data_IF_263353231846
#
_entry.id   IF_263353231846
#
_cell.length_a   1.000
_cell.length_b   1.000
_cell.length_c   1.000
_cell.angle_alpha   90.00
_cell.angle_beta   90.00
_cell.angle_gamma   90.00
#
_symmetry.space_group_name_H-M   'P 1'
#
loop_
_entity.id
_entity.type
_entity.pdbx_description
1 polymer ?
#
# COMPACT_ATOMS: atom_id res chain seq x y z
N UNK A 1 0.46 16.47 -14.78
CA UNK A 1 -1.09 16.81 -15.35
C UNK A 1 -2.03 15.42 -15.47
N UNK A 2 -0.47 14.19 -16.49
CA UNK A 2 -1.24 12.94 -16.68
C UNK A 2 -1.15 12.22 -15.36
N UNK A 3 -0.72 12.29 -14.45
CA UNK A 3 -1.29 11.62 -12.73
C UNK A 3 -2.49 11.99 -12.04
N UNK A 4 -3.10 13.08 -12.74
CA UNK A 4 -4.65 13.48 -12.04
C UNK A 4 -5.22 13.83 -13.36
N UNK A 5 -5.03 13.72 -14.06
CA UNK A 5 -5.90 13.69 -15.46
C UNK A 5 -7.15 11.89 -15.38
N UNK A 6 -8.55 12.83 -15.44
CA UNK A 6 -9.45 11.73 -15.56
C UNK A 6 -9.75 11.03 -16.88
N UNK A 7 -9.48 11.46 -18.14
CA UNK A 7 -9.00 10.79 -19.20
C UNK A 7 -8.43 9.73 -18.79
N UNK A 8 -8.95 8.66 -19.34
CA UNK A 8 -8.47 7.11 -19.55
C UNK A 8 -7.40 7.04 -20.37
N UNK A 9 -7.26 7.60 -21.65
CA UNK A 9 -6.26 7.89 -22.62
C UNK A 9 -5.17 8.44 -22.34
N UNK A 10 -5.24 9.60 -21.08
CA UNK A 10 -3.98 10.62 -20.86
C UNK A 10 -3.50 9.87 -19.02
N UNK A 11 -4.41 9.40 -18.54
CA UNK A 11 -3.92 8.88 -17.20
C UNK A 11 -2.55 7.99 -17.37
N UNK A 12 -1.95 8.00 -16.71
CA UNK A 12 -0.39 7.62 -16.38
C UNK A 12 -1.07 6.97 -14.73
N UNK A 13 -0.35 5.50 -15.14
CA UNK A 13 -0.38 4.89 -13.92
C UNK A 13 1.16 5.37 -12.80
N UNK A 14 1.13 5.35 -11.51
CA UNK A 14 2.08 5.48 -10.33
C UNK A 14 2.64 4.28 -10.02
N UNK A 15 3.33 4.08 -9.20
CA UNK A 15 4.25 2.96 -8.74
C UNK A 15 5.09 3.10 -8.08
N UNK A 16 5.43 2.39 -6.81
CA UNK A 16 6.38 2.66 -5.87
C UNK A 16 7.37 1.15 -5.93
N UNK A 17 9.06 1.76 -6.32
CA UNK A 17 9.69 0.82 -5.80
C UNK A 17 10.53 1.11 -4.58
N UNK A 18 10.26 0.38 -3.46
CA UNK A 18 11.44 0.56 -2.51
C UNK A 18 12.33 -0.84 -1.67
N UNK A 19 11.39 -2.27 -1.83
CA UNK A 19 12.26 -3.03 -1.22
C UNK A 19 13.11 -3.66 -2.10
N UNK A 20 14.07 -3.94 -1.38
CA UNK A 20 15.18 -4.79 -2.00
C UNK A 20 15.47 -5.98 -1.78
N UNK A 21 16.18 -7.28 -1.93
CA UNK A 21 17.05 -8.32 -1.41
C UNK A 21 17.26 -8.20 0.25
N UNK A 22 17.93 -6.91 -0.19
CA UNK A 22 18.97 -7.07 1.00
C UNK A 22 18.66 -5.77 2.13
N UNK A 23 17.45 -5.30 1.70
CA UNK A 23 16.59 -3.76 2.21
C UNK A 23 15.17 -4.29 2.46
N UNK A 24 14.80 -4.98 2.78
CA UNK A 24 13.23 -5.28 3.36
C UNK A 24 12.83 -4.81 4.55
N UNK A 25 12.92 -5.02 6.23
CA UNK A 25 12.32 -4.71 6.85
C UNK A 25 13.21 -3.33 7.22
N UNK A 26 14.40 -3.05 7.09
CA UNK A 26 15.45 -2.19 7.49
C UNK A 26 15.53 -1.51 5.83
N UNK A 27 15.23 -0.53 5.66
CA UNK A 27 15.35 0.12 4.61
C UNK A 27 16.57 0.81 4.56
N UNK A 28 17.35 0.84 5.60
CA UNK A 28 18.47 1.54 5.23
C UNK A 28 19.95 0.96 4.82
N UNK A 29 19.43 -0.25 4.48
CA UNK A 29 20.46 -1.07 3.88
C UNK A 29 20.32 -0.85 2.54
N UNK A 30 19.37 -0.30 1.64
CA UNK A 30 19.14 0.27 0.18
C UNK A 30 20.36 0.21 -0.53
N UNK A 31 20.47 -0.39 -1.46
CA UNK A 31 21.87 -0.82 -1.87
C UNK A 31 21.88 -0.17 -3.35
N UNK A 32 20.79 0.19 -4.27
CA UNK A 32 20.34 0.61 -5.45
C UNK A 32 21.03 1.94 -5.33
N UNK A 33 22.06 2.23 -6.26
CA UNK A 33 22.75 4.09 -5.87
C UNK A 33 21.89 4.65 -7.06
N UNK A 34 22.02 6.04 -6.77
CA UNK A 34 21.75 7.50 -7.47
C UNK A 34 22.99 8.05 -7.66
N UNK A 35 23.35 8.45 -9.22
CA UNK A 35 24.73 9.33 -9.41
C UNK A 35 23.69 10.64 -9.96
N UNK A 36 24.28 11.69 -9.71
CA UNK A 36 24.05 12.86 -10.35
C UNK A 36 24.60 12.92 -11.83
N UNK A 37 23.82 13.54 -12.50
CA UNK A 37 24.35 14.16 -14.11
C UNK A 37 24.45 15.80 -14.16
N UNK A 38 25.03 16.02 -15.28
CA UNK A 38 25.71 17.50 -15.39
C UNK A 38 24.21 18.24 -15.77
N UNK A 39 22.94 17.79 -16.46
CA UNK A 39 22.07 18.21 -17.23
C UNK A 39 20.91 17.80 -15.84
N UNK A 40 21.24 17.81 -14.72
CA UNK A 40 20.43 17.88 -13.01
C UNK A 40 19.55 16.60 -12.76
N UNK A 41 19.41 15.52 -14.36
CA UNK A 41 19.11 14.23 -13.95
C UNK A 41 19.51 13.50 -13.20
N UNK A 42 18.89 12.33 -12.79
CA UNK A 42 20.41 11.05 -11.85
C UNK A 42 20.04 10.25 -12.77
N UNK A 43 21.01 8.84 -12.98
CA UNK A 43 21.35 7.92 -13.10
C UNK A 43 21.09 6.91 -11.99
N UNK A 44 20.16 5.63 -11.84
CA UNK A 44 20.11 4.84 -11.29
C UNK A 44 20.77 3.81 -11.17
N UNK A 45 21.27 2.91 -10.53
CA UNK A 45 21.62 1.80 -11.06
C UNK A 45 21.32 0.73 -9.57
N UNK A 46 20.68 -0.58 -10.06
CA UNK A 46 20.84 -1.23 -8.91
C UNK A 46 19.22 -2.22 -9.17
N UNK A 47 19.05 -3.18 -8.09
CA UNK A 47 17.63 -4.06 -8.33
C UNK A 47 16.44 -3.58 -7.56
N UNK A 48 15.22 -3.44 -7.24
CA UNK A 48 13.97 -3.90 -6.41
C UNK A 48 13.30 -4.70 -6.93
N UNK A 49 12.81 -5.21 -5.63
CA UNK A 49 12.63 -6.90 -5.66
C UNK A 49 11.21 -6.97 -5.85
N UNK A 50 10.33 -6.52 -4.61
CA UNK A 50 9.13 -6.47 -4.69
C UNK A 50 8.51 -5.31 -5.87
N UNK A 51 7.78 -5.24 -6.71
CA UNK A 51 7.42 -3.79 -7.40
C UNK A 51 6.28 -4.39 -8.04
N UNK A 52 5.04 -3.08 -7.62
CA UNK A 52 3.56 -3.85 -7.69
C UNK A 52 3.74 -2.56 -9.13
N UNK A 53 3.15 -3.22 -9.78
CA UNK A 53 2.76 -2.42 -11.13
C UNK A 53 4.00 -1.65 -11.61
N UNK A 54 4.60 -2.85 -11.92
CA UNK A 54 6.41 -2.70 -12.43
C UNK A 54 6.51 -2.43 -13.99
N UNK A 55 5.58 -1.99 -14.84
CA UNK A 55 5.23 -1.18 -16.18
C UNK A 55 4.93 0.00 -15.97
N UNK A 56 4.41 0.85 -14.65
CA UNK A 56 3.22 2.02 -14.93
C UNK A 56 4.14 2.87 -14.95
N UNK A 57 3.70 3.98 -15.91
CA UNK A 57 4.45 5.33 -16.47
C UNK A 57 5.65 5.93 -15.80
N UNK A 58 5.13 6.24 -14.29
CA UNK A 58 6.10 6.54 -13.41
C UNK A 58 6.03 5.90 -12.07
N UNK A 59 7.03 5.86 -11.63
CA UNK A 59 7.49 5.05 -10.51
C UNK A 59 8.44 5.85 -9.04
N UNK A 60 7.98 5.85 -7.80
CA UNK A 60 8.36 6.59 -6.75
C UNK A 60 9.31 5.72 -6.25
N UNK A 61 10.90 5.75 -6.32
CA UNK A 61 12.17 4.92 -6.00
C UNK A 61 13.09 5.15 -4.78
N UNK A 62 13.16 4.66 -3.84
CA UNK A 62 14.34 4.94 -3.08
C UNK A 62 15.51 4.44 -3.55
N UNK A 63 16.27 5.33 -3.71
CA UNK A 63 18.04 4.99 -3.47
C UNK A 63 19.14 5.91 -2.71
N UNK A 64 20.00 5.41 -2.67
CA UNK A 64 21.36 5.90 -2.15
C UNK A 64 22.02 7.03 -3.10
N UNK A 65 22.26 7.76 -2.67
CA UNK A 65 23.04 8.90 -3.18
C UNK A 65 24.35 9.06 -2.87
N UNK A 66 25.24 9.23 -4.73
CA UNK A 66 26.70 8.81 -4.08
C UNK A 66 27.37 10.10 -3.47
N UNK A 67 28.18 9.52 -2.33
CA UNK A 67 28.95 10.15 -1.76
C UNK A 67 28.04 10.99 -0.76
N UNK A 68 26.85 10.28 -0.56
CA UNK A 68 26.12 10.58 1.11
C UNK A 68 26.64 10.01 2.17
N UNK A 69 26.28 10.30 3.49
CA UNK A 69 26.27 9.21 4.20
C UNK A 69 25.44 7.77 4.24
N UNK A 70 26.09 7.30 5.47
CA UNK A 70 25.46 5.41 5.23
C UNK A 70 24.20 5.71 6.32
N UNK A 71 23.27 4.86 6.23
CA UNK A 71 21.91 4.62 6.73
C UNK A 71 20.98 5.55 6.08
N UNK A 72 20.35 5.95 6.50
CA UNK A 72 18.61 6.48 6.05
C UNK A 72 19.08 8.00 5.56
N UNK A 73 20.13 8.60 6.46
CA UNK A 73 19.98 10.13 5.58
C UNK A 73 20.59 10.15 4.10
N UNK A 74 21.44 8.80 3.94
CA UNK A 74 21.90 9.24 2.39
C UNK A 74 21.22 8.29 1.33
N UNK A 75 19.52 8.13 1.62
CA UNK A 75 18.00 7.55 1.10
C UNK A 75 17.42 8.95 0.69
N UNK A 76 17.50 9.30 -0.83
CA UNK A 76 16.79 9.95 -1.59
C UNK A 76 15.52 9.20 -2.54
N UNK A 77 14.59 10.50 -2.81
CA UNK A 77 13.48 9.75 -3.46
C UNK A 77 13.70 10.13 -4.66
N UNK A 78 13.53 9.38 -5.80
CA UNK A 78 13.55 9.75 -7.16
C UNK A 78 12.23 9.45 -7.96
N UNK A 79 11.73 10.08 -8.98
CA UNK A 79 10.77 9.77 -9.93
C UNK A 79 11.68 9.27 -11.53
N UNK A 80 11.00 8.02 -11.56
CA UNK A 80 11.62 6.95 -12.76
C UNK A 80 10.60 7.08 -13.42
N UNK A 81 10.78 7.72 -14.45
CA UNK A 81 9.67 7.53 -15.75
C UNK A 81 10.07 6.60 -16.47
N UNK A 82 8.89 5.76 -16.95
CA UNK A 82 9.13 4.32 -17.76
C UNK A 82 9.62 4.67 -19.12
N UNK A 83 9.20 5.97 -19.73
CA UNK A 83 9.72 6.29 -21.05
C UNK A 83 9.86 7.58 -21.02
N UNK A 84 11.13 8.03 -21.46
CA UNK A 84 11.82 9.41 -22.41
C UNK A 84 10.99 10.15 -22.73
N UNK A 85 11.55 11.67 -22.53
CA UNK A 85 11.31 12.65 -23.36
C UNK A 85 10.76 12.59 -24.79
N UNK A 86 11.93 11.46 -25.22
CA UNK A 86 12.07 11.36 -26.71
C UNK A 86 11.28 10.02 -26.82
N UNK A 87 10.51 9.86 -26.07
CA UNK A 87 9.79 8.43 -26.60
C UNK A 87 10.62 6.74 -26.46
N UNK A 88 11.58 7.33 -25.82
CA UNK A 88 12.47 5.57 -25.69
C UNK A 88 12.14 5.25 -24.60
N UNK A 89 12.31 3.85 -24.00
CA UNK A 89 12.39 3.09 -23.13
C UNK A 89 13.03 3.71 -22.34
N UNK A 90 13.13 3.76 -20.64
CA UNK A 90 14.34 4.02 -19.73
C UNK A 90 15.07 2.98 -19.85
N UNK A 91 16.23 3.05 -19.14
CA UNK A 91 16.92 1.76 -18.90
C UNK A 91 17.14 0.92 -17.81
N UNK A 92 16.05 1.02 -17.63
CA UNK A 92 15.29 -0.39 -16.26
C UNK A 92 14.21 -1.03 -17.01
N UNK A 93 14.35 -2.23 -16.38
CA UNK A 93 13.34 -3.69 -17.23
C UNK A 93 13.43 -5.01 -15.90
N UNK A 94 12.27 -6.01 -16.27
CA UNK A 94 11.46 -6.51 -15.45
C UNK A 94 12.26 -7.55 -16.03
N UNK A 95 12.69 -7.90 -15.02
CA UNK A 95 13.49 -9.83 -14.52
C UNK A 95 12.73 -10.35 -14.80
N UNK A 96 11.64 -10.75 -14.06
CA UNK A 96 10.38 -11.81 -13.52
C UNK A 96 8.97 -10.90 -13.28
N UNK A 97 7.88 -11.58 -13.18
CA UNK A 97 6.90 -11.08 -12.12
C UNK A 97 7.19 -12.48 -10.93
N UNK A 98 6.47 -12.22 -9.53
CA UNK A 98 6.79 -13.15 -8.85
C UNK A 98 5.83 -13.76 -8.99
N UNK A 99 5.79 -14.93 -8.83
CA UNK A 99 4.88 -16.03 -8.20
C UNK A 99 4.21 -16.13 -7.08
N UNK A 100 2.73 -15.72 -6.64
CA UNK A 100 1.95 -15.46 -5.64
C UNK A 100 0.65 -16.39 -5.40
N UNK A 101 1.32 -16.76 -4.05
CA UNK A 101 -0.46 -17.17 -3.65
C UNK A 101 -1.38 -16.67 -3.69
N UNK A 102 -1.71 -15.45 -3.25
CA UNK A 102 -2.81 -14.70 -3.53
C UNK A 102 -2.54 -13.24 -4.69
N UNK A 103 -3.30 -12.65 -4.76
CA UNK A 103 -2.87 -11.42 -5.69
C UNK A 103 -2.52 -11.50 -7.19
N UNK A 104 -2.99 -12.64 -7.59
CA UNK A 104 -2.20 -13.09 -8.55
C UNK A 104 -2.33 -12.21 -9.99
N UNK A 105 -4.01 -11.60 -10.06
CA UNK A 105 -3.84 -11.02 -11.19
C UNK A 105 -3.05 -9.50 -11.18
N UNK A 106 -2.34 -9.26 -9.98
CA UNK A 106 -1.90 -7.50 -9.67
C UNK A 106 -0.39 -7.86 -10.24
N UNK A 107 0.08 -7.52 -11.26
CA UNK A 107 1.13 -7.60 -11.35
C UNK A 107 2.31 -7.23 -9.97
N UNK A 108 3.46 -7.79 -9.72
CA UNK A 108 4.44 -7.55 -9.30
C UNK A 108 5.93 -8.60 -9.30
N UNK A 109 6.55 -7.37 -9.92
CA UNK A 109 8.14 -7.31 -10.58
C UNK A 109 9.45 -7.27 -9.78
N UNK A 110 9.95 -7.84 -9.99
CA UNK A 110 11.86 -7.80 -9.67
C UNK A 110 11.71 -7.16 -10.96
N UNK A 111 12.65 -6.06 -10.76
CA UNK A 111 13.29 -5.20 -11.93
C UNK A 111 14.75 -4.56 -11.41
N UNK A 112 15.66 -4.35 -12.35
CA UNK A 112 17.05 -3.97 -12.66
C UNK A 112 16.77 -2.53 -13.22
N UNK A 113 17.73 -1.50 -12.89
CA UNK A 113 18.19 -0.48 -13.24
C UNK A 113 19.59 -0.77 -13.36
N UNK A 114 20.12 -0.56 -14.95
CA UNK A 114 21.00 -0.22 -15.39
C UNK A 114 21.43 1.03 -15.90
N UNK A 115 21.78 2.16 -15.03
CA UNK A 115 21.79 3.23 -15.68
C UNK A 115 20.47 4.34 -15.91
N UNK A 116 19.37 3.92 -15.28
CA UNK A 116 18.13 5.00 -15.21
C UNK A 116 18.18 6.07 -15.22
N UNK A 117 16.92 7.22 -15.74
CA UNK A 117 17.27 8.24 -15.47
C UNK A 117 16.45 8.31 -14.64
N UNK A 118 16.39 9.39 -13.87
CA UNK A 118 15.22 9.62 -12.37
C UNK A 118 15.60 11.53 -12.21
N UNK A 119 14.47 11.82 -11.77
CA UNK A 119 14.33 13.02 -11.29
C UNK A 119 14.68 12.84 -9.77
N UNK A 120 14.96 14.02 -8.99
CA UNK A 120 15.05 13.76 -7.65
C UNK A 120 14.01 14.81 -7.11
N UNK A 121 13.14 13.65 -6.00
CA UNK A 121 11.83 14.30 -5.69
C UNK A 121 12.31 15.03 -4.03
N UNK A 122 12.00 16.44 -3.97
CA UNK A 122 12.13 17.06 -2.61
C UNK A 122 13.37 17.28 -2.49
N UNK A 123 13.99 16.64 -1.32
CA UNK A 123 14.99 17.01 -0.56
C UNK A 123 16.07 15.96 -0.64
N UNK A 124 17.47 16.49 -1.12
CA UNK A 124 17.87 15.04 -0.68
C UNK A 124 18.21 14.75 0.64
N UNK A 125 18.38 13.26 1.05
CA UNK A 125 19.05 12.54 1.96
C UNK A 125 17.33 12.38 3.43
N UNK A 126 16.63 13.14 2.37
CA UNK A 126 14.87 12.17 2.90
C UNK A 126 13.82 11.54 2.27
N UNK A 127 14.00 10.80 1.85
CA UNK A 127 13.24 10.13 0.69
C UNK A 127 12.47 9.00 1.49
N UNK A 128 12.90 8.67 2.55
CA UNK A 128 12.13 7.65 3.30
C UNK A 128 10.80 8.65 4.04
N UNK A 129 11.47 9.58 4.22
CA UNK A 129 10.30 10.07 4.81
C UNK A 129 9.11 11.09 3.99
N UNK A 130 9.94 10.87 2.75
CA UNK A 130 8.60 11.64 2.10
C UNK A 130 7.90 10.50 1.46
N UNK A 131 8.61 9.71 1.16
CA UNK A 131 7.87 8.29 0.24
C UNK A 131 6.65 7.52 1.74
N UNK A 132 7.14 8.29 3.10
CA UNK A 132 6.13 7.38 4.17
C UNK A 132 4.57 8.44 3.88
N UNK A 133 4.66 9.51 3.41
CA UNK A 133 3.58 9.97 3.34
C UNK A 133 2.52 9.26 1.92
N UNK A 134 3.04 8.87 1.28
CA UNK A 134 2.50 7.98 0.26
C UNK A 134 1.98 6.85 0.81
N UNK A 135 2.61 5.84 1.91
CA UNK A 135 2.90 4.79 2.28
C UNK A 135 1.87 4.96 3.47
N UNK A 136 1.41 6.04 4.18
CA UNK A 136 0.40 6.02 4.75
C UNK A 136 -1.13 6.52 4.13
N UNK A 137 -0.95 6.95 2.76
CA UNK A 137 -2.00 7.12 2.55
C UNK A 137 -2.55 5.37 2.02
N UNK A 138 -1.24 4.55 1.34
CA UNK A 138 -1.55 3.33 1.22
C UNK A 138 -2.14 2.19 2.19
N UNK A 139 -1.36 2.55 3.59
CA UNK A 139 -2.22 1.95 4.85
C UNK A 139 -3.65 2.87 5.05
N UNK A 140 -3.94 3.53 4.97
CA UNK A 140 -5.35 4.12 5.24
C UNK A 140 -6.37 3.31 3.92
N UNK A 141 -5.88 3.54 2.69
CA UNK A 141 -6.64 2.85 1.90
C UNK A 141 -6.75 0.99 2.62
N UNK A 142 -5.95 0.46 2.67
CA UNK A 142 -5.57 -0.83 3.35
C UNK A 142 -6.41 -0.90 4.51
N UNK A 143 -6.90 -0.26 5.42
CA UNK A 143 -7.64 0.01 6.48
C UNK A 143 -9.55 0.02 6.31
N UNK A 144 -9.56 0.56 4.74
CA UNK A 144 -10.85 0.75 4.14
C UNK A 144 -11.50 -0.52 3.62
N UNK A 145 -10.63 -0.94 3.05
CA UNK A 145 -10.77 -1.93 2.38
C UNK A 145 -11.08 -3.50 2.97
N UNK A 146 -10.28 -3.67 4.45
CA UNK A 146 -10.14 -4.61 5.20
C UNK A 146 -11.67 -4.48 5.85
N UNK A 147 -11.91 -2.67 6.34
CA UNK A 147 -13.02 -2.55 6.59
C UNK A 147 -14.72 -3.31 6.07
N UNK A 148 -14.82 -2.63 4.62
CA UNK A 148 -15.46 -2.93 3.65
C UNK A 148 -15.44 -4.29 3.34
N UNK A 149 -14.40 -5.70 3.53
CA UNK A 149 -14.53 -6.88 3.14
C UNK A 149 -15.10 -7.69 5.03
N UNK A 150 -14.57 -6.75 5.80
CA UNK A 150 -14.98 -7.23 7.04
C UNK A 150 -16.76 -7.41 6.82
N UNK A 151 -17.51 -6.06 7.02
CA UNK A 151 -19.23 -5.52 6.65
C UNK A 151 -19.79 -6.84 5.47
N UNK A 152 -18.84 -7.11 4.63
CA UNK A 152 -19.54 -8.03 3.27
C UNK A 152 -19.86 -9.40 4.18
N UNK A 153 -18.60 -9.83 4.55
CA UNK A 153 -18.53 -10.73 5.50
C UNK A 153 -19.33 -11.15 6.12
N UNK A 154 -19.76 -10.21 7.10
CA UNK A 154 -20.67 -10.18 8.05
C UNK A 154 -22.24 -10.19 7.59
N UNK A 155 -22.36 -8.91 6.94
CA UNK A 155 -24.41 -9.45 5.98
C UNK A 155 -23.76 -10.53 5.71
N UNK A 156 -22.84 -11.36 4.60
CA UNK A 156 -23.31 -12.83 4.31
C UNK A 156 -23.74 -13.93 5.26
N UNK A 157 -23.17 -13.89 6.47
CA UNK A 157 -23.18 -14.57 7.39
C UNK A 157 -24.41 -14.62 8.71
N UNK A 158 -24.95 -12.69 8.30
CA UNK A 158 -26.02 -12.84 8.84
C UNK A 158 -27.21 -13.37 8.17
N UNK A 159 -27.39 -12.75 6.72
CA UNK A 159 -28.02 -13.35 5.75
C UNK A 159 -28.44 -14.78 5.55
N UNK A 160 -27.69 -15.63 5.81
CA UNK A 160 -27.41 -17.01 5.83
C UNK A 160 -27.94 -17.53 7.17
N UNK A 161 -27.84 -16.85 8.18
CA UNK A 161 -27.72 -17.15 9.82
C UNK A 161 -29.42 -16.69 9.62
N UNK A 162 -30.54 -15.90 9.12
CA UNK A 162 -31.45 -15.92 9.46
C UNK A 162 -32.24 -16.81 7.99
N UNK A 163 -31.80 -17.01 6.83
CA UNK A 163 -32.84 -17.58 6.26
C UNK A 163 -32.71 -19.27 6.42
N UNK A 164 -31.29 -19.84 7.17
CA UNK A 164 -31.18 -21.12 7.25
C UNK A 164 -31.78 -21.73 8.64
N UNK A 165 -32.62 -22.93 8.20
CA UNK A 165 -33.23 -23.49 9.79
C UNK A 165 -32.82 -24.67 9.97
N UNK A 166 -31.83 -25.18 11.28
CA UNK A 166 -31.78 -26.67 11.93
C UNK A 166 -32.74 -26.87 13.10
N UNK A 167 -32.80 -27.50 12.98
CA UNK A 167 -33.63 -28.53 14.23
C UNK A 167 -34.59 -27.38 14.62
N UNK A 168 -35.60 -27.10 13.46
CA UNK A 168 -36.80 -26.35 13.60
C UNK A 168 -36.95 -24.66 14.07
N UNK A 169 -35.57 -24.75 14.14
CA UNK A 169 -35.44 -22.98 14.55
C UNK A 169 -34.40 -22.25 13.14
N UNK A 170 -34.19 -21.16 13.21
CA UNK A 170 -32.92 -20.62 12.49
C UNK A 170 -31.60 -20.35 13.39
N UNK A 171 -30.71 -20.64 12.59
CA UNK A 171 -29.64 -20.46 13.15
C UNK A 171 -29.33 -19.37 14.19
N UNK A 172 -29.97 -18.18 13.40
CA UNK A 172 -29.47 -16.60 14.50
C UNK A 172 -30.31 -17.04 15.41
N UNK A 173 -31.43 -18.16 15.76
CA UNK A 173 -32.21 -17.97 17.70
C UNK A 173 -31.14 -18.89 18.39
N UNK A 174 -30.20 -19.57 17.71
CA UNK A 174 -29.57 -20.80 18.54
C UNK A 174 -28.40 -19.81 19.24
N UNK A 175 -28.13 -19.76 20.75
CA UNK A 175 -27.39 -19.09 21.43
C UNK A 175 -26.04 -19.17 20.94
N UNK A 176 -25.22 -20.59 20.23
CA UNK A 176 -23.49 -20.10 19.92
C UNK A 176 -23.46 -19.82 18.64
N UNK A 177 -24.33 -19.73 17.90
CA UNK A 177 -24.50 -18.48 16.59
C UNK A 177 -24.76 -17.27 16.58
N UNK A 178 -25.93 -16.96 17.74
CA UNK A 178 -25.82 -15.71 18.23
C UNK A 178 -24.45 -15.10 18.57
N UNK A 179 -23.37 -15.66 19.62
CA UNK A 179 -22.50 -15.73 20.36
C UNK A 179 -21.28 -15.35 18.95
N UNK A 180 -21.04 -15.99 17.66
CA UNK A 180 -20.57 -16.41 17.02
C UNK A 180 -20.70 -15.15 16.22
N UNK A 181 -21.61 -14.56 15.71
CA UNK A 181 -22.15 -13.45 14.78
C UNK A 181 -21.81 -12.39 15.47
N UNK A 182 -21.78 -12.05 17.16
CA UNK A 182 -21.37 -11.08 17.68
C UNK A 182 -19.66 -11.28 17.50
N UNK A 183 -19.03 -12.04 17.84
CA UNK A 183 -17.77 -12.10 17.46
C UNK A 183 -17.28 -11.87 15.86
N UNK A 184 -18.00 -11.85 15.13
CA UNK A 184 -17.95 -11.21 13.87
C UNK A 184 -18.29 -9.55 13.76
N UNK A 185 -19.42 -9.27 13.99
CA UNK A 185 -19.57 -7.55 14.21
C UNK A 185 -18.63 -6.61 14.82
N UNK A 186 -18.50 -7.22 15.84
CA UNK A 186 -17.81 -6.32 16.48
C UNK A 186 -16.49 -5.80 16.05
N UNK A 187 -15.94 -6.88 15.77
CA UNK A 187 -14.67 -6.35 14.99
C UNK A 187 -14.40 -5.59 13.95
N UNK A 188 -15.86 -5.93 12.76
CA UNK A 188 -16.20 -5.20 12.00
C UNK A 188 -16.55 -3.90 12.09
N UNK A 189 -17.69 -3.44 13.03
CA UNK A 189 -17.67 -2.15 13.63
C UNK A 189 -16.80 -1.27 14.32
N UNK A 190 -15.81 -2.08 14.75
CA UNK A 190 -14.37 -1.35 15.48
C UNK A 190 -13.95 -0.58 14.33
N UNK A 191 -13.35 -1.22 13.18
CA UNK A 191 -12.71 -1.37 11.89
C UNK A 191 -13.28 -0.30 11.27
N UNK A 192 -14.51 -0.31 11.50
CA UNK A 192 -15.55 1.07 10.13
C UNK A 192 -15.38 2.22 10.82
N UNK A 193 -15.62 2.33 12.65
CA UNK A 193 -15.40 3.60 13.51
C UNK A 193 -13.99 3.88 12.97
N UNK A 194 -12.81 3.23 12.94
CA UNK A 194 -11.56 3.94 13.17
C UNK A 194 -11.14 4.33 11.75
N UNK A 195 -11.87 3.62 10.50
CA UNK A 195 -11.66 4.38 9.35
C UNK A 195 -11.81 5.67 9.20
N UNK A 196 -13.18 6.14 9.56
CA UNK A 196 -13.78 6.52 9.43
C UNK A 196 -13.25 8.40 10.67
N UNK A 197 -12.76 7.40 11.25
CA UNK A 197 -12.13 8.62 12.40
C UNK A 197 -10.40 9.09 11.92
N UNK A 198 -10.15 7.75 11.19
CA UNK A 198 -8.83 7.73 10.76
C UNK A 198 -9.29 9.25 9.42
N UNK A 199 -10.27 8.69 8.65
CA UNK A 199 -9.85 9.61 7.46
C UNK A 199 -10.42 11.02 7.23
N UNK A 200 -11.21 11.37 8.61
CA UNK A 200 -11.93 12.80 9.06
C UNK A 200 -10.51 13.35 10.13
N UNK A 201 -9.24 12.47 10.39
CA UNK A 201 -8.41 13.59 11.01
C UNK A 201 -7.70 13.31 9.83
N UNK A 202 -7.40 12.28 8.78
CA UNK A 202 -6.82 12.75 7.59
C UNK A 202 -7.10 14.45 6.93
N UNK A 203 -8.28 14.62 7.06
CA UNK A 203 -8.62 15.62 6.43
C UNK A 203 -9.20 16.90 6.74
N UNK A 204 -8.77 16.87 8.34
CA UNK A 204 -7.93 18.37 9.30
C UNK A 204 -6.62 18.25 9.00
N UNK A 205 -6.08 16.91 9.08
CA UNK A 205 -4.23 17.49 8.84
C UNK A 205 -3.95 18.24 7.72
N UNK A 206 -4.76 17.41 6.51
CA UNK A 206 -4.56 18.69 4.93
C UNK A 206 -4.78 19.48 5.25
N UNK A 207 -6.19 20.06 5.74
CA UNK A 207 -6.29 21.30 5.80
C UNK A 207 -4.95 22.29 7.32
N UNK A 208 -4.17 21.58 7.42
CA UNK A 208 -3.24 22.50 8.17
C UNK A 208 -3.26 22.70 9.95
N UNK A 209 -4.21 21.35 10.38
CA UNK A 209 -3.98 21.40 11.73
C UNK A 209 -3.20 20.29 12.33
N UNK A 210 -2.28 20.32 13.29
CA UNK A 210 -1.29 20.10 13.72
C UNK A 210 -1.42 19.13 14.74
N UNK A 211 -2.08 19.07 14.97
CA UNK A 211 -2.76 17.99 16.23
C UNK A 211 -3.03 16.75 15.78
N UNK A 212 -3.98 16.87 14.33
CA UNK A 212 -5.08 16.12 13.39
C UNK A 212 -3.29 15.48 13.00
N UNK A 213 -2.52 15.98 12.68
CA UNK A 213 -1.58 15.36 12.05
C UNK A 213 -0.44 14.51 12.98
N UNK A 214 -0.55 14.93 14.15
CA UNK A 214 0.15 14.52 15.04
C UNK A 214 -0.64 13.04 15.64
N UNK A 215 -1.97 13.17 15.71
CA UNK A 215 -2.89 11.78 15.70
C UNK A 215 -3.16 10.76 14.46
N UNK A 216 -2.55 11.30 13.34
CA UNK A 216 -2.47 10.41 12.09
C UNK A 216 -1.37 9.49 12.15
N UNK A 217 -0.30 10.17 12.46
CA UNK A 217 0.80 9.47 12.43
C UNK A 217 1.05 7.90 13.07
N UNK A 218 0.10 8.21 14.31
CA UNK A 218 -0.70 6.79 15.35
C UNK A 218 -1.71 5.96 14.48
N UNK A 219 -3.17 6.72 14.42
CA UNK A 219 -4.06 6.18 13.69
C UNK A 219 -3.75 5.26 12.20
N UNK A 220 -2.95 5.82 11.68
CA UNK A 220 -2.72 5.07 10.36
C UNK A 220 -1.77 3.73 10.11
N UNK A 221 -1.15 3.52 10.70
CA UNK A 221 -0.36 2.54 10.86
C UNK A 221 -1.23 1.28 12.00
N UNK A 222 -1.97 1.86 13.18
CA UNK A 222 -2.91 1.03 13.86
C UNK A 222 -3.73 0.54 13.29
N UNK A 223 -4.30 1.50 12.27
CA UNK A 223 -5.73 0.89 11.68
C UNK A 223 -5.09 -0.13 10.69
N UNK A 224 -4.40 -0.08 9.61
CA UNK A 224 -3.49 -0.91 8.52
C UNK A 224 -3.52 -2.45 9.24
N UNK A 225 -2.78 -2.06 10.62
CA UNK A 225 -2.49 -3.46 11.51
C UNK A 225 -3.72 -3.50 12.11
N UNK A 226 -4.28 -3.34 12.56
CA UNK A 226 -5.54 -4.06 13.04
C UNK A 226 -6.34 -4.35 12.08
N UNK A 227 -7.30 -3.51 11.22
CA UNK A 227 -8.15 -3.96 10.58
C UNK A 227 -7.80 -5.23 9.50
N UNK A 228 -6.75 -5.29 8.94
CA UNK A 228 -6.00 -5.91 8.45
C UNK A 228 -6.11 -7.50 8.91
N UNK A 229 -5.45 -7.19 10.12
CA UNK A 229 -5.80 -8.93 11.02
C UNK A 229 -6.65 -9.15 11.41
N UNK A 230 -7.48 -8.57 11.75
CA UNK A 230 -9.04 -8.96 11.44
C UNK A 230 -10.07 -9.38 11.00
N UNK A 231 -9.69 -8.40 9.60
CA UNK A 231 -10.61 -9.12 8.79
C UNK A 231 -10.07 -10.66 8.11
N UNK A 232 -8.85 -10.53 8.13
CA UNK A 232 -8.34 -12.13 8.14
C UNK A 232 -8.94 -13.54 8.80
N UNK A 233 -9.39 -13.10 10.44
CA UNK A 233 -10.63 -14.13 10.84
C UNK A 233 -11.95 -13.67 10.84
N UNK A 234 -12.36 -12.63 10.22
CA UNK A 234 -14.13 -12.40 10.53
C UNK A 234 -14.23 -12.79 9.16
N UNK A 235 -13.82 -12.83 8.21
CA UNK A 235 -13.45 -13.85 6.37
C UNK A 235 -13.77 -14.94 6.44
N UNK A 236 -13.08 -15.41 7.37
CA UNK A 236 -12.98 -16.72 7.35
C UNK A 236 -13.62 -17.10 8.69
N UNK A 237 -14.01 -17.28 9.58
CA UNK A 237 -14.80 -17.56 10.15
C UNK A 237 -16.33 -17.28 10.02
N UNK A 238 -16.39 -16.13 9.09
CA UNK A 238 -18.09 -15.84 8.46
C UNK A 238 -18.20 -17.12 6.63
N UNK A 239 -17.31 -17.34 6.63
CA UNK A 239 -17.46 -18.97 5.71
C UNK A 239 -17.80 -19.81 6.29
N UNK A 240 -17.22 -20.55 7.73
CA UNK A 240 -17.77 -21.54 8.33
C UNK A 240 -19.02 -21.13 8.48
N UNK A 241 -20.11 -20.17 9.04
CA UNK A 241 -21.24 -20.10 9.12
C UNK A 241 -22.52 -20.76 7.75
N UNK A 242 -21.74 -20.84 6.97
CA UNK A 242 -22.43 -20.94 5.64
C UNK A 242 -22.31 -22.40 5.43
N UNK A 243 -21.63 -23.21 6.10
CA UNK A 243 -21.17 -24.59 6.24
C UNK A 243 -20.23 -25.03 5.02
#
# INVERSE_FOLDING_TARGET
PQLLSLDWDEQAQGAMFMTEQAAGSDISNTQTMAYANADGSWRLVGDKWFCSNPDAEFAMVLARVDGDPAGMKGISLFLLPRYLDDGSTNAYRIIRLKEKLGTRSMASGEITMEGATAYLVGERGRGFVQMADMVNNSRLSNGVRSAGMMRRAVAEAEYVAHERVAFGKRLEDMPLMRRQLDKLRVPAEQARTMVFQTAQTLMRSDAGDKEAYALLRILTPMIKFRSCRDARKVTGDAMEVRG
#
